data_IF_090072095686
#
_entry.id   IF_090072095686
#
_cell.length_a   1.000
_cell.length_b   1.000
_cell.length_c   1.000
_cell.angle_alpha   90.00
_cell.angle_beta   90.00
_cell.angle_gamma   90.00
#
_symmetry.space_group_name_H-M   'P 1'
#
loop_
_entity.id
_entity.type
_entity.pdbx_description
1 polymer ?
#
# COMPACT_ATOMS: atom_id res chain seq x y z
N UNK A 1 38.44 24.74 19.57
CA UNK A 1 36.70 24.26 19.95
C UNK A 1 36.20 24.08 18.56
N UNK A 2 36.47 22.94 18.51
CA UNK A 2 35.37 22.34 17.21
C UNK A 2 33.95 22.76 17.12
N UNK A 3 33.30 23.63 16.82
CA UNK A 3 32.13 23.59 16.21
C UNK A 3 31.60 22.07 15.82
N UNK A 4 31.00 21.69 16.45
CA UNK A 4 30.08 20.94 15.85
C UNK A 4 28.72 21.79 14.68
N UNK A 5 28.67 21.78 13.62
CA UNK A 5 27.58 21.76 12.85
C UNK A 5 27.13 20.76 12.50
N UNK A 6 25.76 20.82 13.09
CA UNK A 6 24.48 19.58 13.18
C UNK A 6 24.44 20.13 11.99
N UNK A 7 24.83 18.53 11.41
CA UNK A 7 24.12 18.34 9.73
C UNK A 7 22.90 18.09 9.42
N UNK A 8 22.68 19.37 8.50
CA UNK A 8 21.12 19.67 7.87
C UNK A 8 20.76 19.14 6.95
N UNK A 9 19.84 18.04 6.58
CA UNK A 9 19.37 17.45 5.91
C UNK A 9 19.15 18.72 4.05
N UNK A 10 19.99 18.08 3.35
CA UNK A 10 19.66 19.32 2.22
C UNK A 10 19.64 18.06 1.32
N UNK A 11 19.19 19.08 -0.35
CA UNK A 11 19.17 18.70 -1.41
C UNK A 11 17.84 17.80 -2.36
N UNK A 12 18.19 17.65 -3.04
CA UNK A 12 17.05 16.80 -3.94
C UNK A 12 16.71 15.42 -3.55
N UNK A 13 16.07 15.10 -2.95
CA UNK A 13 15.51 13.41 -2.53
C UNK A 13 14.44 12.90 -3.46
N UNK A 14 14.75 11.96 -4.08
CA UNK A 14 13.97 11.22 -4.91
C UNK A 14 13.32 10.04 -4.37
N UNK A 15 11.93 10.27 -4.40
CA UNK A 15 11.20 9.36 -3.96
C UNK A 15 10.46 8.65 -4.73
N UNK A 16 10.14 6.95 -5.05
CA UNK A 16 9.50 6.17 -5.51
C UNK A 16 8.46 5.64 -4.96
N UNK A 17 7.12 5.84 -5.43
CA UNK A 17 6.27 5.16 -4.47
C UNK A 17 5.31 4.32 -5.88
N UNK A 18 4.20 3.31 -4.81
CA UNK A 18 2.80 2.98 -5.78
C UNK A 18 2.28 4.10 -5.64
N UNK A 19 1.33 4.10 -6.83
CA UNK A 19 0.61 4.82 -7.35
C UNK A 19 -0.60 5.74 -6.31
N UNK A 20 -1.18 5.08 -5.57
CA UNK A 20 -2.49 5.06 -4.70
C UNK A 20 -1.66 5.35 -3.45
N UNK A 21 -0.58 5.32 -3.07
CA UNK A 21 0.32 4.95 -1.93
C UNK A 21 0.55 6.33 -2.06
N UNK A 22 1.35 7.01 -3.12
CA UNK A 22 1.76 8.40 -3.04
C UNK A 22 1.00 9.17 -3.36
N UNK A 23 -0.45 9.35 -3.97
CA UNK A 23 -1.45 10.08 -3.70
C UNK A 23 -1.99 10.27 -2.44
N UNK A 24 -2.44 9.15 -1.59
CA UNK A 24 -3.41 9.40 -0.59
C UNK A 24 -2.24 9.50 0.68
N UNK A 25 -1.19 9.21 0.80
CA UNK A 25 -0.18 9.05 2.05
C UNK A 25 0.62 10.15 2.17
N UNK A 26 1.65 9.90 0.81
CA UNK A 26 2.63 11.02 0.71
C UNK A 26 2.43 12.20 0.26
N UNK A 27 1.96 12.75 -0.86
CA UNK A 27 1.32 14.03 -1.14
C UNK A 27 1.03 14.59 -0.10
N UNK A 28 -0.24 14.55 0.48
CA UNK A 28 -0.63 15.25 1.48
C UNK A 28 0.18 15.71 2.73
N UNK A 29 1.34 14.50 2.93
CA UNK A 29 2.05 14.96 3.76
C UNK A 29 3.24 15.70 3.72
N UNK A 30 3.72 15.75 2.56
CA UNK A 30 4.88 16.84 1.66
C UNK A 30 4.88 18.39 2.10
N UNK A 31 4.14 18.47 2.15
CA UNK A 31 3.74 19.81 2.49
C UNK A 31 4.26 20.46 4.12
N UNK A 32 4.37 19.54 5.14
CA UNK A 32 4.72 19.64 6.21
C UNK A 32 5.82 19.03 6.46
N UNK A 33 6.51 17.84 5.68
CA UNK A 33 7.63 17.65 5.27
C UNK A 33 8.49 18.76 5.12
N UNK A 34 8.44 19.42 4.07
CA UNK A 34 9.25 20.47 3.67
C UNK A 34 9.41 21.60 4.67
N UNK A 35 8.55 21.82 5.29
CA UNK A 35 8.29 23.23 6.00
C UNK A 35 9.31 22.67 7.47
N UNK A 36 9.73 21.42 7.20
CA UNK A 36 10.70 20.89 8.62
C UNK A 36 11.53 20.54 8.24
N UNK A 37 11.86 20.63 6.75
CA UNK A 37 13.10 20.67 6.07
C UNK A 37 13.73 21.31 5.21
N UNK A 38 13.66 22.64 5.35
CA UNK A 38 13.56 23.73 4.15
C UNK A 38 14.48 23.59 2.67
N UNK A 39 15.80 23.20 3.25
CA UNK A 39 16.72 22.77 2.07
C UNK A 39 16.73 21.80 1.30
N UNK A 40 15.48 20.82 1.99
CA UNK A 40 15.09 19.58 0.88
C UNK A 40 14.14 19.64 -0.15
N UNK A 41 14.40 19.31 -1.62
CA UNK A 41 13.93 19.52 -3.01
C UNK A 41 13.02 18.27 -3.08
N UNK A 42 11.80 17.68 -3.14
CA UNK A 42 11.56 15.92 -3.58
C UNK A 42 10.78 16.50 -5.00
N UNK A 43 11.57 14.77 -5.44
CA UNK A 43 11.39 14.26 -6.52
C UNK A 43 10.86 13.35 -6.36
N UNK A 44 9.31 13.01 -6.66
CA UNK A 44 7.98 12.38 -6.85
C UNK A 44 7.51 11.47 -8.09
N UNK A 45 8.63 9.93 -7.81
CA UNK A 45 7.65 9.21 -8.79
C UNK A 45 7.14 8.24 -8.25
N UNK A 46 5.59 8.22 -9.09
CA UNK A 46 4.64 7.45 -8.87
C UNK A 46 4.77 6.28 -9.66
N UNK A 47 4.60 4.74 -9.12
CA UNK A 47 4.65 3.88 -10.08
C UNK A 47 4.06 2.63 -9.49
N UNK A 48 3.42 2.05 -10.12
CA UNK A 48 3.20 0.25 -9.60
C UNK A 48 4.08 -0.42 -9.73
N UNK A 49 4.81 -0.56 -11.05
CA UNK A 49 5.96 -1.12 -11.40
C UNK A 49 6.88 -1.01 -11.29
N UNK A 50 7.81 -2.46 -10.96
CA UNK A 50 9.21 -2.76 -10.23
C UNK A 50 10.29 -1.40 -11.00
N UNK A 51 11.04 -0.84 -10.17
CA UNK A 51 11.36 0.56 -10.50
C UNK A 51 13.04 0.03 -9.88
N UNK A 52 13.96 0.01 -10.81
CA UNK A 52 15.73 -0.22 -10.55
C UNK A 52 15.86 1.19 -9.39
N UNK A 53 15.58 1.44 -8.33
CA UNK A 53 16.61 2.37 -7.18
C UNK A 53 17.84 2.63 -7.74
N UNK A 54 18.84 2.13 -8.05
CA UNK A 54 20.22 2.57 -8.68
C UNK A 54 20.60 2.74 -10.29
N UNK A 55 19.56 2.20 -10.89
CA UNK A 55 20.15 3.08 -12.24
C UNK A 55 18.95 4.05 -12.30
N UNK A 56 17.99 4.16 -11.74
CA UNK A 56 17.05 5.42 -11.63
C UNK A 56 17.61 6.29 -10.88
N UNK A 57 18.43 5.94 -9.92
CA UNK A 57 18.95 7.09 -9.34
C UNK A 57 18.15 7.78 -7.73
N UNK A 58 16.81 6.71 -7.50
CA UNK A 58 15.96 6.59 -7.07
C UNK A 58 16.50 6.99 -5.39
N UNK A 59 16.42 7.51 -4.05
CA UNK A 59 17.25 7.65 -2.63
C UNK A 59 16.12 6.74 -1.99
N UNK A 60 14.97 7.04 -2.34
CA UNK A 60 14.12 5.73 -1.64
C UNK A 60 13.35 5.53 -2.09
N UNK A 61 12.21 3.96 -2.40
CA UNK A 61 11.35 3.60 -2.69
C UNK A 61 10.33 3.11 -1.34
N UNK A 62 9.25 3.65 -1.77
CA UNK A 62 7.89 2.69 -0.75
C UNK A 62 7.36 1.51 -1.46
N UNK A 63 7.47 -0.09 -1.05
CA UNK A 63 7.15 -1.02 -1.44
C UNK A 63 6.44 -1.84 -0.87
N UNK A 64 5.02 -2.43 -1.18
CA UNK A 64 4.42 -3.81 -0.65
C UNK A 64 5.12 -5.29 -1.26
N UNK A 65 6.49 -5.42 -0.67
CA UNK A 65 6.69 -6.51 -1.02
C UNK A 65 8.09 -6.65 0.26
N UNK A 66 8.53 -7.89 0.12
CA UNK A 66 9.36 -8.48 0.77
C UNK A 66 10.30 -9.05 0.09
N UNK A 67 11.74 -7.96 0.74
CA UNK A 67 13.21 -7.64 -0.22
C UNK A 67 13.43 -9.05 -1.28
N UNK A 68 13.64 -9.63 -1.94
CA UNK A 68 14.62 -10.27 -2.41
C UNK A 68 16.07 -10.39 -2.87
N UNK A 69 16.18 -8.50 -2.67
CA UNK A 69 17.89 -7.86 -3.16
C UNK A 69 18.67 -7.96 -2.02
N UNK A 70 19.98 -8.56 -1.93
CA UNK A 70 20.92 -8.21 -0.70
C UNK A 70 21.49 -6.57 -1.06
N UNK A 71 21.42 -6.26 -1.62
CA UNK A 71 22.02 -4.90 -2.06
C UNK A 71 21.41 -3.76 -1.78
N UNK A 72 20.26 -4.02 -1.16
CA UNK A 72 19.08 -3.36 -0.54
C UNK A 72 18.74 -3.07 0.88
N UNK A 73 18.52 -2.45 1.32
CA UNK A 73 17.99 -2.44 2.60
C UNK A 73 16.63 -1.75 2.28
N UNK A 74 15.73 -2.76 3.61
CA UNK A 74 14.16 -2.37 3.92
C UNK A 74 14.08 -2.21 4.92
N UNK A 75 13.29 -1.25 5.41
CA UNK A 75 13.30 -0.65 6.32
C UNK A 75 11.70 -0.65 6.50
N UNK A 76 11.20 -1.55 7.18
CA UNK A 76 9.85 -1.54 7.70
C UNK A 76 9.10 -0.45 8.35
N UNK A 77 7.58 -0.46 7.80
CA UNK A 77 7.02 1.41 8.17
C UNK A 77 5.65 0.48 8.65
N UNK A 78 4.75 -0.18 8.08
CA UNK A 78 3.78 -1.01 8.80
C UNK A 78 3.37 -2.36 8.12
N UNK A 79 2.35 -3.14 8.66
CA UNK A 79 1.79 -4.11 8.17
C UNK A 79 0.69 -3.62 7.66
N UNK A 80 0.77 -4.17 6.72
CA UNK A 80 -0.89 -3.24 5.44
C UNK A 80 -2.11 -4.13 5.76
N UNK A 81 -2.75 -3.86 6.07
CA UNK A 81 -4.14 -5.01 6.35
C UNK A 81 -4.89 -4.48 5.28
N UNK A 82 -5.54 -5.91 4.96
CA UNK A 82 -6.37 -5.74 3.41
C UNK A 82 -7.97 -6.43 3.83
N UNK A 83 -8.79 -5.45 3.27
CA UNK A 83 -10.52 -6.07 3.26
C UNK A 83 -10.87 -6.71 2.09
N UNK A 84 -11.64 -7.30 2.14
CA UNK A 84 -12.07 -7.71 1.03
C UNK A 84 -13.88 -7.04 1.16
N UNK A 85 -14.12 -6.40 0.20
CA UNK A 85 -15.51 -5.34 -0.08
C UNK A 85 -16.42 -5.38 -1.25
N UNK A 86 -17.33 -5.22 -1.27
CA UNK A 86 -18.08 -5.26 -2.56
C UNK A 86 -19.07 -3.80 -2.04
N UNK A 87 -19.52 -3.33 -3.31
CA UNK A 87 -20.57 -2.30 -2.88
C UNK A 87 -22.12 -2.98 -2.61
N UNK A 88 -22.87 -2.26 -2.00
CA UNK A 88 -24.30 -2.92 -1.43
C UNK A 88 -24.99 -3.05 -2.52
N UNK A 89 -25.04 -2.47 -3.48
CA UNK A 89 -25.95 -2.87 -5.22
C UNK A 89 -25.50 -3.76 -5.42
N UNK A 90 -24.10 -4.47 -5.57
CA UNK A 90 -23.61 -5.81 -6.05
C UNK A 90 -24.16 -7.18 -4.73
N UNK A 91 -24.44 -7.02 -3.32
CA UNK A 91 -24.63 -7.80 -2.57
C UNK A 91 -26.16 -7.82 -2.81
N UNK A 92 -27.06 -7.04 -2.74
CA UNK A 92 -28.13 -6.94 -3.24
C UNK A 92 -28.69 -7.67 -4.32
N UNK A 93 -28.12 -8.03 -5.54
CA UNK A 93 -28.21 -8.48 -6.51
C UNK A 93 -27.57 -10.46 -6.38
N UNK A 94 -25.81 -9.97 -6.23
CA UNK A 94 -25.57 -11.38 -6.29
C UNK A 94 -25.49 -12.08 -4.72
N UNK A 95 -26.14 -11.81 -3.85
CA UNK A 95 -25.76 -12.15 -2.31
C UNK A 95 -24.62 -11.53 -1.64
N UNK A 96 -24.60 -12.13 -0.95
CA UNK A 96 -23.40 -11.73 0.84
C UNK A 96 -22.85 -12.89 0.48
N UNK A 97 -21.15 -13.26 0.51
CA UNK A 97 -20.45 -14.33 0.46
C UNK A 97 -20.14 -14.43 1.84
N UNK A 98 -20.58 -16.18 2.46
CA UNK A 98 -20.59 -16.12 3.85
C UNK A 98 -19.10 -16.74 4.58
N UNK A 99 -18.51 -17.58 3.48
CA UNK A 99 -17.36 -18.38 3.19
C UNK A 99 -16.26 -18.55 2.20
N UNK A 100 -15.49 -18.40 2.51
CA UNK A 100 -14.41 -18.20 1.64
C UNK A 100 -14.57 -19.01 0.10
N UNK A 101 -15.17 -19.77 0.19
CA UNK A 101 -15.39 -20.99 -1.00
C UNK A 101 -16.61 -20.20 -1.81
N UNK A 102 -17.90 -19.49 -1.37
CA UNK A 102 -18.58 -18.87 -1.92
C UNK A 102 -18.13 -17.49 -3.36
N UNK A 103 -16.68 -17.42 -3.00
CA UNK A 103 -16.49 -16.38 -3.64
C UNK A 103 -16.16 -16.86 -5.20
N UNK A 104 -15.90 -18.52 -5.17
CA UNK A 104 -16.12 -18.95 -6.81
C UNK A 104 -17.76 -18.53 -7.52
N UNK A 105 -18.28 -18.36 -6.85
CA UNK A 105 -19.52 -17.62 -7.46
C UNK A 105 -20.15 -16.41 -7.90
N UNK A 106 -18.83 -15.49 -7.27
CA UNK A 106 -19.03 -13.98 -7.29
C UNK A 106 -18.00 -13.76 -8.29
N UNK A 107 -18.21 -12.32 -8.86
CA UNK A 107 -16.94 -11.44 -9.86
C UNK A 107 -15.99 -10.87 -8.52
N UNK A 108 -14.82 -12.12 -8.92
CA UNK A 108 -13.74 -11.44 -7.76
C UNK A 108 -12.62 -10.50 -9.30
N UNK A 109 -12.84 -8.96 -8.35
CA UNK A 109 -11.84 -8.31 -9.48
C UNK A 109 -10.56 -8.42 -8.91
N UNK A 110 -9.46 -8.64 -9.53
CA UNK A 110 -8.34 -9.21 -9.59
C UNK A 110 -7.27 -7.78 -9.91
N UNK A 111 -5.93 -7.49 -8.70
CA UNK A 111 -5.47 -6.73 -8.40
C UNK A 111 -4.14 -7.63 -9.16
N UNK A 112 -3.71 -7.11 -10.20
CA UNK A 112 -2.76 -8.10 -10.84
C UNK A 112 -0.73 -7.83 -10.54
N UNK A 113 -0.68 -6.50 -9.54
CA UNK A 113 0.79 -6.32 -9.03
C UNK A 113 1.11 -7.75 -7.62
N UNK A 114 0.01 -8.02 -7.22
CA UNK A 114 0.14 -9.43 -6.06
C UNK A 114 0.52 -10.80 -6.71
N UNK A 115 1.85 -11.21 -5.83
CA UNK A 115 2.14 -12.32 -6.22
C UNK A 115 1.62 -13.32 -6.17
N UNK A 116 0.42 -13.54 -5.88
CA UNK A 116 -0.89 -14.39 -5.96
C UNK A 116 -2.21 -13.75 -6.60
N UNK A 117 -2.04 -13.57 -8.09
CA UNK A 117 -2.90 -12.98 -8.68
C UNK A 117 -4.44 -13.73 -8.67
N UNK A 118 -4.49 -14.94 -8.67
CA UNK A 118 -5.80 -15.68 -9.00
C UNK A 118 -6.15 -16.41 -7.62
N UNK A 119 -5.37 -16.24 -6.57
CA UNK A 119 -5.80 -17.07 -5.10
C UNK A 119 -5.97 -16.13 -4.35
N UNK A 120 -6.50 -15.88 -3.48
CA UNK A 120 -6.74 -15.01 -2.08
C UNK A 120 -6.50 -16.17 -1.01
N UNK A 121 -5.62 -15.59 0.08
CA UNK A 121 -5.45 -16.48 0.63
C UNK A 121 -5.88 -15.77 2.03
N UNK A 122 -6.69 -16.11 3.00
CA UNK A 122 -7.44 -15.99 4.29
C UNK A 122 -6.98 -16.88 5.16
N UNK A 123 -7.30 -16.62 6.54
CA UNK A 123 -6.48 -16.94 8.10
C UNK A 123 -7.75 -16.96 9.00
N UNK A 124 -8.59 -17.82 9.03
CA UNK A 124 -9.94 -18.13 10.26
C UNK A 124 -9.59 -19.28 11.28
N UNK A 125 -9.23 -19.13 12.24
CA UNK A 125 -9.25 -19.87 13.25
C UNK A 125 -8.61 -21.51 13.30
N UNK A 126 -8.12 -21.13 12.33
CA UNK A 126 -6.71 -22.65 11.67
C UNK A 126 -8.26 -23.32 11.07
N UNK A 127 -7.80 -24.00 10.10
CA UNK A 127 -6.67 -23.90 8.92
C UNK A 127 -6.75 -22.41 7.89
N UNK A 128 -5.71 -21.69 7.65
CA UNK A 128 -5.56 -21.36 6.48
C UNK A 128 -6.40 -21.39 5.62
N UNK A 129 -7.53 -20.92 4.35
CA UNK A 129 -8.27 -21.01 3.60
C UNK A 129 -7.56 -20.46 2.38
N UNK A 130 -7.19 -21.70 1.40
CA UNK A 130 -7.14 -20.70 -0.40
C UNK A 130 -7.90 -20.96 -1.14
N UNK A 131 -8.35 -19.57 -1.71
CA UNK A 131 -9.67 -19.45 -2.83
C UNK A 131 -8.96 -19.77 -4.17
N UNK A 132 -9.19 -20.11 -5.54
CA UNK A 132 -9.07 -19.88 -6.39
C UNK A 132 -10.17 -18.90 -6.85
N UNK A 133 -9.70 -17.83 -7.34
CA UNK A 133 -10.51 -16.53 -8.04
C UNK A 133 -11.36 -17.04 -9.22
N UNK A 134 -12.41 -16.26 -9.28
CA UNK A 134 -13.59 -16.51 -10.61
C UNK A 134 -13.58 -14.85 -10.78
N UNK A 135 -12.86 -14.60 -11.97
CA UNK A 135 -13.75 -12.88 -12.61
C UNK A 135 -13.29 -12.72 -13.83
N UNK A 136 -13.96 -10.95 -14.48
CA UNK A 136 -13.85 -11.11 -15.24
C UNK A 136 -12.80 -9.63 -15.45
N UNK A 137 -12.53 -9.15 -14.90
CA UNK A 137 -11.92 -7.94 -14.70
C UNK A 137 -10.71 -8.34 -13.91
N UNK A 138 -9.15 -7.35 -14.59
CA UNK A 138 -7.78 -7.47 -13.64
C UNK A 138 -7.74 -6.08 -14.12
N UNK A 139 -6.82 -5.46 -12.68
CA UNK A 139 -5.76 -4.47 -13.27
C UNK A 139 -4.64 -4.25 -12.86
N UNK A 140 -3.60 -3.56 -13.07
CA UNK A 140 -2.50 -3.12 -12.32
C UNK A 140 -2.76 -1.68 -11.73
N UNK A 141 -4.05 -1.04 -10.57
CA UNK A 141 -3.93 0.07 -10.49
C UNK A 141 -5.07 -0.04 -9.51
N UNK A 142 -5.13 0.25 -8.34
CA UNK A 142 -5.88 0.04 -7.51
C UNK A 142 -6.73 0.85 -7.15
N UNK A 143 -6.42 2.36 -7.57
CA UNK A 143 -7.84 3.29 -7.84
C UNK A 143 -8.54 2.64 -8.64
N UNK A 144 -8.44 2.09 -10.04
CA UNK A 144 -9.36 1.90 -10.75
C UNK A 144 -10.52 0.56 -10.38
N UNK A 145 -9.51 -0.54 -9.92
CA UNK A 145 -10.10 -1.66 -9.10
C UNK A 145 -11.27 -0.98 -8.22
N UNK A 146 -10.63 -0.38 -6.99
CA UNK A 146 -11.96 0.25 -6.15
C UNK A 146 -12.80 1.11 -6.88
N UNK A 147 -12.98 1.77 -8.36
CA UNK A 147 -13.94 2.31 -8.97
C UNK A 147 -14.73 1.30 -9.58
N UNK A 148 -14.10 0.30 -9.80
CA UNK A 148 -15.01 -0.48 -10.59
C UNK A 148 -15.85 -1.53 -9.48
N UNK A 149 -15.50 -1.69 -8.29
CA UNK A 149 -16.03 -2.06 -6.87
C UNK A 149 -17.13 -1.01 -6.28
N UNK A 150 -16.90 -0.17 -6.68
CA UNK A 150 -17.93 1.08 -6.09
C UNK A 150 -19.00 1.43 -7.56
N UNK A 151 -18.72 0.62 -8.67
CA UNK A 151 -19.82 0.51 -9.71
C UNK A 151 -20.74 -0.25 -9.48
N UNK A 152 -20.48 -1.21 -9.06
CA UNK A 152 -20.71 -2.97 -8.64
C UNK A 152 -20.33 -3.74 -9.57
N UNK A 153 -19.45 -3.92 -9.95
CA UNK A 153 -18.87 -4.73 -10.73
C UNK A 153 -18.64 -6.30 -10.60
N UNK A 154 -17.88 -6.33 -8.91
CA UNK A 154 -17.57 -7.06 -8.16
C UNK A 154 -17.31 -7.39 -6.90
N UNK A 155 -16.50 -7.70 -6.33
CA UNK A 155 -15.37 -7.74 -5.32
C UNK A 155 -14.20 -7.97 -5.33
N UNK A 156 -13.36 -6.46 -4.04
CA UNK A 156 -11.89 -6.91 -4.61
C UNK A 156 -11.58 -6.93 -3.02
N UNK A 157 -10.08 -7.55 -3.19
CA UNK A 157 -9.22 -7.55 -1.43
C UNK A 157 -8.53 -6.38 -1.97
N UNK A 158 -9.21 -5.01 -1.59
CA UNK A 158 -7.94 -3.59 -0.68
C UNK A 158 -7.36 -3.35 0.13
N UNK A 159 -6.56 -2.50 0.40
CA UNK A 159 -6.14 -1.65 1.19
C UNK A 159 -6.88 -0.96 1.44
N UNK A 160 -7.28 -1.51 3.54
CA UNK A 160 -7.63 -0.45 4.56
C UNK A 160 -7.80 0.76 4.59
N UNK A 161 -6.19 1.41 3.80
CA UNK A 161 -6.11 3.15 4.15
C UNK A 161 -6.84 3.68 2.71
N UNK A 162 -7.27 2.83 1.70
CA UNK A 162 -8.21 3.19 0.52
C UNK A 162 -9.78 3.26 0.38
N UNK A 163 -9.68 2.33 1.63
CA UNK A 163 -11.27 2.71 1.96
C UNK A 163 -12.30 3.02 3.35
N UNK A 164 -11.46 3.66 3.49
CA UNK A 164 -11.79 4.32 4.83
C UNK A 164 -13.28 5.32 4.89
N UNK A 165 -12.86 6.29 3.81
CA UNK A 165 -14.13 7.61 3.57
C UNK A 165 -15.53 6.42 2.52
N UNK A 166 -14.91 5.83 2.37
CA UNK A 166 -15.97 4.79 1.18
C UNK A 166 -16.91 3.79 2.12
N UNK A 167 -16.31 3.30 3.18
CA UNK A 167 -16.79 2.12 4.58
C UNK A 167 -17.51 3.11 5.34
N UNK A 168 -17.17 4.64 5.43
CA UNK A 168 -17.73 5.56 6.26
C UNK A 168 -19.02 5.99 5.79
N UNK A 169 -18.68 6.71 4.31
CA UNK A 169 -20.10 6.39 3.77
C UNK A 169 -21.02 5.68 3.30
N UNK A 170 -21.17 4.09 3.62
CA UNK A 170 -21.66 3.33 3.05
C UNK A 170 -22.08 3.06 1.73
N UNK A 171 -20.64 3.08 1.10
CA UNK A 171 -20.75 3.02 -0.59
C UNK A 171 -19.86 1.75 -0.43
N UNK A 172 -19.02 1.06 0.32
CA UNK A 172 -18.60 -0.31 0.49
C UNK A 172 -19.10 -0.85 1.79
N UNK A 173 -19.39 -2.22 1.37
CA UNK A 173 -19.34 -3.34 2.78
C UNK A 173 -18.50 -3.95 2.80
N UNK A 174 -17.90 -4.26 3.74
CA UNK A 174 -17.03 -5.54 4.20
C UNK A 174 -17.43 -6.71 4.15
N UNK A 175 -17.11 -7.78 3.00
CA UNK A 175 -17.50 -9.16 3.57
C UNK A 175 -16.13 -10.06 3.81
N UNK A 176 -16.70 -11.25 4.14
CA UNK A 176 -15.90 -12.36 5.11
C UNK A 176 -15.36 -11.45 6.32
N UNK A 177 -15.64 -10.97 6.77
CA UNK A 177 -14.98 -10.18 8.20
C UNK A 177 -14.07 -11.01 8.98
N UNK A 178 -14.54 -12.11 9.44
CA UNK A 178 -14.58 -12.85 10.05
C UNK A 178 -12.92 -13.39 9.11
N UNK A 179 -12.50 -13.57 8.60
CA UNK A 179 -11.72 -14.21 7.61
C UNK A 179 -10.72 -13.26 7.37
N UNK A 180 -9.50 -13.21 7.96
CA UNK A 180 -8.50 -12.21 7.49
C UNK A 180 -7.65 -12.22 6.51
N UNK A 181 -7.59 -11.69 5.38
CA UNK A 181 -6.41 -11.83 4.84
C UNK A 181 -5.01 -11.67 4.85
N UNK A 182 -4.07 -12.33 4.42
CA UNK A 182 -2.50 -12.18 5.16
C UNK A 182 -1.92 -10.61 5.06
N UNK A 183 -1.60 -9.77 5.57
CA UNK A 183 -0.74 -8.41 5.62
C UNK A 183 -0.07 -8.55 4.94
N UNK A 184 0.54 -7.59 3.81
CA UNK A 184 1.64 -7.29 3.01
C UNK A 184 2.29 -6.33 3.99
N UNK A 185 3.66 -6.29 4.57
CA UNK A 185 4.41 -5.73 4.88
C UNK A 185 5.00 -4.75 4.36
N UNK A 186 4.76 -3.28 3.98
CA UNK A 186 4.98 -1.71 3.56
C UNK A 186 6.55 -1.77 4.13
N UNK A 187 7.25 -1.56 3.37
CA UNK A 187 8.72 -1.11 3.60
C UNK A 187 9.14 0.61 2.92
N UNK A 188 10.22 1.30 2.95
CA UNK A 188 11.25 1.95 2.94
C UNK A 188 11.97 1.11 2.16
N UNK A 189 12.20 1.44 1.40
CA UNK A 189 13.20 0.83 0.73
C UNK A 189 14.92 1.37 -0.15
N UNK A 190 15.96 1.49 0.44
CA UNK A 190 17.11 2.29 -0.07
C UNK A 190 18.43 1.31 -0.52
N UNK A 191 19.58 1.73 -1.46
CA UNK A 191 20.78 1.30 -1.79
C UNK A 191 21.33 0.74 -0.36
N UNK A 192 22.07 0.29 -0.14
CA UNK A 192 22.67 -0.61 0.94
C UNK A 192 24.03 0.58 0.74
N UNK A 193 24.62 1.14 1.45
CA UNK A 193 25.47 2.12 1.40
C UNK A 193 26.27 2.68 2.76
N UNK A 194 27.75 2.75 2.72
CA UNK A 194 28.29 2.89 4.58
C UNK A 194 27.47 4.27 4.84
N UNK A 195 26.92 5.02 4.23
CA UNK A 195 26.60 6.24 5.53
C UNK A 195 24.90 6.35 4.35
N UNK A 196 23.44 6.33 4.99
CA UNK A 196 22.54 6.59 4.19
C UNK A 196 22.69 7.95 4.58
N UNK A 197 22.18 8.54 3.54
CA UNK A 197 21.81 10.49 3.51
C UNK A 197 20.57 11.02 4.54
N UNK A 198 20.99 11.95 5.03
CA UNK A 198 20.20 12.30 6.10
C UNK A 198 18.78 12.40 5.94
N UNK A 199 18.86 13.44 4.38
CA UNK A 199 17.42 13.71 4.02
C UNK A 199 16.37 12.41 3.80
N UNK A 200 16.92 10.98 3.29
CA UNK A 200 16.50 9.86 3.12
C UNK A 200 15.97 9.46 4.51
N UNK A 201 17.02 9.51 5.87
CA UNK A 201 16.54 8.98 6.74
C UNK A 201 15.89 10.31 7.90
N UNK A 202 15.54 11.07 7.01
CA UNK A 202 14.31 11.77 8.21
C UNK A 202 12.86 12.22 6.91
N UNK A 203 13.00 11.53 5.81
CA UNK A 203 12.03 11.39 5.20
C UNK A 203 10.87 9.77 5.70
N UNK A 204 11.90 8.57 5.30
CA UNK A 204 11.36 7.57 6.27
C UNK A 204 11.09 8.05 7.93
N UNK A 205 11.53 8.74 8.68
CA UNK A 205 11.22 8.61 9.46
C UNK A 205 10.42 9.71 9.72
N UNK A 206 10.13 10.27 9.72
CA UNK A 206 8.50 11.32 9.05
C UNK A 206 7.53 10.77 8.59
N UNK A 207 7.63 10.15 7.60
CA UNK A 207 6.46 8.83 7.27
C UNK A 207 6.29 7.91 8.09
N UNK A 208 6.91 7.66 8.60
CA UNK A 208 6.53 6.64 9.66
C UNK A 208 5.89 6.88 10.92
N UNK A 209 6.20 8.44 10.98
CA UNK A 209 5.59 8.86 12.24
C UNK A 209 3.92 9.59 11.78
N UNK A 210 4.04 10.03 10.64
CA UNK A 210 2.62 10.11 10.25
C UNK A 210 1.69 8.76 10.28
N UNK A 211 2.23 7.51 9.79
CA UNK A 211 1.66 6.34 9.58
C UNK A 211 0.68 5.83 11.02
N UNK A 212 2.14 6.21 11.99
CA UNK A 212 1.84 5.58 13.26
C UNK A 212 0.73 6.52 13.94
N UNK A 213 0.34 7.43 13.67
CA UNK A 213 -0.43 8.87 14.55
C UNK A 213 -1.73 8.42 13.91
N UNK A 214 -2.41 7.75 12.22
CA UNK A 214 -3.26 7.58 11.71
C UNK A 214 -3.97 6.01 12.16
N UNK A 215 -5.20 5.87 12.84
CA UNK A 215 -5.97 4.94 13.12
C UNK A 215 -6.21 3.78 12.02
N UNK A 216 -6.00 4.61 11.18
CA UNK A 216 -6.16 3.85 9.27
C UNK A 216 -5.62 2.77 8.95
N UNK A 217 -4.26 3.02 9.72
CA UNK A 217 -3.20 1.76 9.23
C UNK A 217 -2.78 0.88 10.57
N UNK A 218 -3.57 1.36 11.73
CA UNK A 218 -3.51 -0.20 12.62
C UNK A 218 -4.26 -1.10 12.66
#
# INVERSE_FOLDING_TARGET
MISSRVATPQGVLRVAAPVVFGRLVIAPSLAEFLSLSPDIEVDLALSDKHVDLISEGVDVAIRTKVLEDSSLVARHLFDNPMLLVAAPDYLAQHGEPKEPADLQRHNCLIYSMLKSINIWHFSHHDPNVSVALNGNIQGDNGDVILKLVLDGAGLAQLNIWMLDEHLKSGRLEPVLSDFVATPLPVNAIYPQSHYVPLKVRCFINFIKQKISKNLVFQ
#
